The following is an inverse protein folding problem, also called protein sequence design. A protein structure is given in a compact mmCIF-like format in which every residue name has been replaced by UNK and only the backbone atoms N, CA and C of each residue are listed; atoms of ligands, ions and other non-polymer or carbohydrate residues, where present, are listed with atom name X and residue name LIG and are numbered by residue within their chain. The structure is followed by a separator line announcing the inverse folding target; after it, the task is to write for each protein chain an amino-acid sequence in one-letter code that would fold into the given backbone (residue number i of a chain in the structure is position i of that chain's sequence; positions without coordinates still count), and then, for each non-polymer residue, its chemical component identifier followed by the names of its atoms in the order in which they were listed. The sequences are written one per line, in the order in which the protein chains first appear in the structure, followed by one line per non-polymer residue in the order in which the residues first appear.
data_IF_831148611159
#
_entry.id   IF_831148611159
#
_cell.length_a   1.000
_cell.length_b   1.000
_cell.length_c   1.000
_cell.angle_alpha   90.00
_cell.angle_beta   90.00
_cell.angle_gamma   90.00
#
_symmetry.space_group_name_H-M   'P 1'
#
loop_
_entity.id
_entity.type
_entity.pdbx_description
1 polymer ?
#
# COMPACT_ATOMS: atom_id res chain seq x y z
N UNK A 1 1.89 -35.25 0.00
CA UNK A 1 1.35 -34.49 -0.65
C UNK A 1 2.20 -33.28 -1.42
N UNK A 2 1.45 -32.66 -2.90
CA UNK A 2 2.99 -31.90 -3.11
C UNK A 2 2.34 -30.21 -3.42
N UNK A 3 2.57 -29.18 -3.26
CA UNK A 3 1.63 -27.91 -3.81
C UNK A 3 2.29 -27.98 -5.04
N UNK A 4 1.68 -27.77 -5.92
CA UNK A 4 1.64 -27.26 -7.66
C UNK A 4 1.82 -25.90 -7.41
N UNK A 5 0.63 -25.21 -6.75
CA UNK A 5 0.40 -23.55 -7.38
C UNK A 5 -0.33 -23.40 -6.05
N UNK A 6 -0.10 -21.54 -6.48
CA UNK A 6 -1.29 -21.05 -5.06
C UNK A 6 -1.57 -19.97 -5.56
N UNK A 7 -2.63 -19.63 -5.59
CA UNK A 7 -3.24 -18.09 -5.94
C UNK A 7 -4.02 -17.44 -4.82
N UNK A 8 -4.80 -16.12 -4.55
CA UNK A 8 -4.64 -15.20 -4.04
C UNK A 8 -5.90 -14.70 -4.76
N UNK A 9 -7.42 -14.65 -4.07
CA UNK A 9 -8.45 -14.05 -4.72
C UNK A 9 -8.96 -12.78 -3.91
N UNK A 10 -8.92 -11.81 -3.91
CA UNK A 10 -8.64 -10.90 -5.24
C UNK A 10 -6.93 -11.26 -5.52
N UNK A 11 -6.74 -11.33 -7.06
CA UNK A 11 -5.14 -11.36 -7.19
C UNK A 11 -4.46 -10.31 -6.84
N UNK A 12 -5.37 -8.99 -6.48
CA UNK A 12 -4.34 -8.00 -5.80
C UNK A 12 -5.46 -7.16 -4.89
N UNK A 13 -5.08 -7.94 -3.54
CA UNK A 13 -5.91 -7.55 -2.05
C UNK A 13 -5.70 -5.69 -2.17
N UNK A 14 -6.62 -5.57 -1.39
CA UNK A 14 -6.53 -3.80 -0.84
C UNK A 14 -6.71 -3.94 0.67
N UNK A 15 -6.36 -3.10 1.81
CA UNK A 15 -7.08 -3.41 2.68
C UNK A 15 -8.29 -3.57 3.18
N UNK A 16 -8.73 -4.40 4.04
CA UNK A 16 -10.23 -4.48 4.07
C UNK A 16 -10.96 -5.17 3.21
N UNK A 17 -10.21 -6.24 2.03
CA UNK A 17 -10.88 -6.80 1.27
C UNK A 17 -10.33 -8.29 2.27
N UNK A 18 -12.06 -8.94 2.11
CA UNK A 18 -11.38 -10.33 1.96
C UNK A 18 -10.83 -11.05 1.18
N UNK A 19 -9.76 -12.08 1.62
CA UNK A 19 -9.19 -12.37 0.79
C UNK A 19 -9.39 -14.20 0.75
N UNK A 20 -9.22 -14.85 -0.06
CA UNK A 20 -8.61 -16.44 -0.26
C UNK A 20 -7.55 -16.70 -0.57
N UNK A 21 -6.86 -17.55 0.05
CA UNK A 21 -5.47 -18.48 -0.61
C UNK A 21 -6.31 -19.46 -0.73
N UNK A 22 -6.16 -19.95 -2.35
CA UNK A 22 -6.23 -21.02 -3.07
C UNK A 22 -4.83 -22.26 -2.88
N UNK A 23 -4.64 -23.57 -2.58
CA UNK A 23 -3.17 -24.39 -2.90
C UNK A 23 -3.80 -25.06 -3.79
N UNK A 24 -3.33 -25.36 -4.58
CA UNK A 24 -2.98 -26.85 -5.60
C UNK A 24 -2.47 -27.84 -4.90
N UNK A 25 -2.77 -28.88 -4.51
CA UNK A 25 -2.56 -30.37 -3.72
C UNK A 25 -2.43 -31.39 -5.04
N UNK A 26 -1.34 -31.72 -5.03
CA UNK A 26 -1.35 -33.14 -6.37
C UNK A 26 -0.91 -34.07 -4.73
N UNK A 27 -1.83 -35.29 -4.95
CA UNK A 27 -1.23 -36.77 -4.74
C UNK A 27 -0.67 -37.51 -5.52
N UNK A 28 0.62 -37.82 -4.92
CA UNK A 28 1.93 -38.67 -6.32
C UNK A 28 1.72 -40.19 -5.08
N UNK A 29 0.88 -40.27 -3.85
CA UNK A 29 0.78 -41.76 -2.93
C UNK A 29 -0.28 -42.55 -3.14
N UNK A 30 -0.49 -42.32 -1.96
CA UNK A 30 -1.74 -43.10 -1.44
C UNK A 30 -2.95 -42.24 -1.24
N UNK A 31 -3.85 -42.68 -1.61
CA UNK A 31 -5.15 -41.77 -1.38
C UNK A 31 -5.71 -41.48 -0.20
N UNK A 32 -5.78 -40.13 0.58
CA UNK A 32 -5.65 -39.44 1.44
C UNK A 32 -6.11 -38.17 1.54
N UNK A 33 -6.33 -37.40 2.70
CA UNK A 33 -6.78 -36.78 2.91
C UNK A 33 -4.88 -35.06 3.23
N UNK A 34 -4.57 -34.35 2.78
CA UNK A 34 -3.73 -33.56 3.32
C UNK A 34 -4.04 -32.51 4.63
N UNK A 35 -3.58 -32.35 5.03
CA UNK A 35 -3.64 -31.77 6.21
C UNK A 35 -2.49 -30.46 6.23
N UNK A 36 -2.82 -28.89 5.92
CA UNK A 36 -1.82 -28.22 5.79
C UNK A 36 -2.01 -26.89 6.94
N UNK A 37 -0.82 -26.21 6.94
CA UNK A 37 -0.49 -25.67 7.94
C UNK A 37 -0.41 -23.99 7.11
N UNK A 38 -1.33 -22.90 7.11
CA UNK A 38 -0.59 -22.14 6.09
C UNK A 38 -0.12 -20.74 7.26
N UNK A 39 0.74 -20.42 6.64
CA UNK A 39 1.81 -19.21 7.29
C UNK A 39 1.80 -17.95 6.58
N UNK A 40 1.74 -17.12 6.71
CA UNK A 40 1.96 -15.44 5.79
C UNK A 40 3.54 -14.97 6.43
N UNK A 41 3.98 -14.37 5.84
CA UNK A 41 5.22 -13.41 6.17
C UNK A 41 5.05 -12.12 5.27
N UNK A 42 5.51 -11.12 5.99
CA UNK A 42 4.81 -9.60 5.86
C UNK A 42 6.50 -8.92 6.33
N UNK A 43 7.13 -8.06 5.39
CA UNK A 43 7.59 -7.15 5.70
C UNK A 43 9.30 -7.49 6.56
N UNK A 44 9.25 -9.05 5.90
CA UNK A 44 10.85 -9.88 6.82
C UNK A 44 10.60 -10.35 8.49
N UNK A 45 9.27 -9.97 8.61
CA UNK A 45 9.33 -10.51 10.01
C UNK A 45 8.97 -11.86 10.00
N UNK A 46 9.23 -12.72 11.61
CA UNK A 46 8.63 -13.54 11.93
C UNK A 46 7.59 -14.15 11.05
N UNK A 47 7.18 -15.38 10.50
CA UNK A 47 5.55 -16.09 10.08
C UNK A 47 4.97 -16.19 10.62
N UNK A 48 3.53 -15.54 10.40
CA UNK A 48 2.56 -15.59 11.17
C UNK A 48 1.73 -16.60 10.56
N UNK A 49 1.04 -16.94 11.96
CA UNK A 49 0.04 -18.17 11.82
C UNK A 49 -1.55 -17.72 10.93
N UNK A 50 -1.99 -18.22 10.01
CA UNK A 50 -3.14 -18.03 9.56
C UNK A 50 -4.17 -18.85 9.65
N UNK A 51 -4.05 -20.25 9.41
CA UNK A 51 -4.56 -21.30 9.86
C UNK A 51 -4.52 -22.67 9.36
N UNK A 52 -5.66 -23.42 9.05
CA UNK A 52 -5.26 -24.97 8.81
C UNK A 52 -6.05 -24.82 7.32
N UNK A 53 -6.12 -25.68 6.81
CA UNK A 53 -6.79 -26.44 5.75
C UNK A 53 -6.60 -27.88 5.54
N UNK A 54 -7.99 -28.43 5.62
CA UNK A 54 -7.85 -30.17 5.11
C UNK A 54 -9.05 -30.46 4.19
N UNK A 55 -8.14 -31.06 3.26
CA UNK A 55 -8.40 -31.35 2.33
C UNK A 55 -9.93 -32.97 2.61
N UNK A 56 -10.67 -32.80 1.00
CA UNK A 56 -11.12 -34.29 0.83
C UNK A 56 -10.24 -35.16 0.81
N UNK A 57 -10.68 -36.54 0.36
CA UNK A 57 -9.80 -37.86 0.23
C UNK A 57 -9.39 -37.28 -1.43
N UNK A 58 -8.22 -36.83 -1.46
CA UNK A 58 -7.35 -36.79 -3.03
C UNK A 58 -6.95 -38.59 -3.51
N UNK A 59 -7.69 -38.46 -4.75
CA UNK A 59 -7.15 -40.17 -4.77
C UNK A 59 -5.35 -39.74 -5.56
N UNK A 60 -4.76 -41.26 -5.72
CA UNK A 60 -3.66 -41.16 -6.31
C UNK A 60 -3.67 -40.71 -7.87
N UNK A 61 -2.40 -39.76 -7.71
CA UNK A 61 -2.54 -39.02 -9.29
C UNK A 61 -3.21 -37.96 -9.37
N UNK A 62 -4.36 -38.29 -8.48
CA UNK A 62 -5.43 -36.79 -8.46
C UNK A 62 -4.83 -35.15 -7.98
N UNK A 63 -5.35 -34.06 -8.37
CA UNK A 63 -4.97 -32.84 -7.71
C UNK A 63 -6.20 -31.98 -7.28
N UNK A 64 -6.36 -31.26 -6.71
CA UNK A 64 -7.33 -30.90 -5.84
C UNK A 64 -7.15 -29.15 -5.41
N UNK A 65 -7.81 -28.47 -5.85
CA UNK A 65 -7.82 -26.97 -5.12
C UNK A 65 -8.34 -26.87 -3.44
N UNK A 66 -7.78 -26.46 -3.13
CA UNK A 66 -8.61 -26.13 -1.40
C UNK A 66 -8.08 -24.84 -0.85
N UNK A 67 -8.88 -23.90 -0.09
CA UNK A 67 -9.17 -22.46 0.39
C UNK A 67 -9.13 -22.55 1.65
N UNK A 68 -8.48 -21.66 2.17
CA UNK A 68 -8.96 -20.86 3.26
C UNK A 68 -9.45 -19.23 3.30
N UNK A 69 -10.18 -18.78 3.66
CA UNK A 69 -10.78 -17.49 4.26
C UNK A 69 -9.52 -16.90 4.88
N UNK A 70 -9.40 -15.89 4.96
CA UNK A 70 -7.81 -15.17 5.36
C UNK A 70 -8.65 -14.15 6.35
N UNK A 71 -7.47 -13.52 7.44
CA UNK A 71 -8.15 -12.55 8.05
C UNK A 71 -7.67 -11.47 7.24
N UNK A 72 -8.60 -9.99 7.28
CA UNK A 72 -9.03 -9.63 6.54
C UNK A 72 -7.63 -8.07 7.10
N UNK A 73 -6.42 -7.57 6.06
CA UNK A 73 -5.46 -6.72 6.45
C UNK A 73 -5.88 -6.12 6.61
N UNK A 74 -5.50 -4.96 7.86
CA UNK A 74 -5.53 -3.96 8.31
C UNK A 74 -4.41 -2.68 7.71
N UNK A 75 -3.58 -3.56 7.36
CA UNK A 75 -2.34 -2.33 6.92
C UNK A 75 -1.87 -2.66 5.62
N UNK A 76 -1.49 -1.77 4.29
CA UNK A 76 -0.75 -1.94 3.41
C UNK A 76 0.59 -2.69 3.16
N UNK A 77 0.79 -4.05 3.04
CA UNK A 77 2.06 -4.40 2.53
C UNK A 77 2.47 -4.68 1.18
N UNK A 78 4.10 -4.70 1.31
CA UNK A 78 5.01 -4.84 0.00
C UNK A 78 5.61 -6.38 -0.01
N UNK A 79 5.54 -6.90 -1.01
CA UNK A 79 6.66 -8.52 -0.73
C UNK A 79 5.97 -9.38 0.05
N UNK A 80 4.72 -9.65 0.47
CA UNK A 80 3.71 -10.70 1.28
C UNK A 80 4.13 -11.84 0.63
N UNK A 81 4.31 -12.58 1.17
CA UNK A 81 4.20 -14.11 1.03
C UNK A 81 3.76 -15.20 1.72
N UNK A 82 3.06 -16.55 1.10
CA UNK A 82 2.44 -17.24 2.29
C UNK A 82 3.56 -18.92 2.13
N UNK A 83 3.73 -19.13 3.24
CA UNK A 83 4.80 -20.62 3.20
C UNK A 83 3.36 -21.75 3.69
N UNK A 84 3.41 -22.85 3.07
CA UNK A 84 2.38 -24.08 3.38
C UNK A 84 3.25 -24.77 4.00
N UNK A 85 2.94 -25.67 5.06
CA UNK A 85 3.37 -26.67 5.71
C UNK A 85 2.72 -27.57 5.93
N UNK A 86 3.04 -28.87 5.53
CA UNK A 86 2.35 -30.14 6.29
C UNK A 86 1.90 -30.09 7.65
N UNK A 87 0.49 -30.43 7.95
CA UNK A 87 0.72 -30.16 9.59
C UNK A 87 1.03 -31.25 10.48
N UNK A 88 1.24 -32.82 9.65
CA UNK A 88 1.65 -33.74 10.53
C UNK A 88 3.14 -33.88 10.78
N UNK A 89 3.94 -33.49 9.62
CA UNK A 89 5.35 -33.72 9.67
C UNK A 89 5.82 -32.56 9.62
N UNK A 90 5.16 -30.99 9.33
CA UNK A 90 5.93 -29.75 9.93
C UNK A 90 6.74 -29.51 8.78
N UNK A 91 6.97 -30.05 7.53
CA UNK A 91 7.78 -29.66 6.23
C UNK A 91 7.28 -29.06 5.48
N UNK A 92 8.30 -27.79 4.82
CA UNK A 92 7.79 -27.26 3.65
C UNK A 92 6.98 -27.35 2.76
N UNK A 93 5.97 -27.22 2.55
CA UNK A 93 5.31 -27.98 0.60
C UNK A 93 5.43 -26.75 0.05
N UNK A 94 5.33 -25.18 0.43
CA UNK A 94 5.60 -24.69 -0.40
C UNK A 94 6.19 -23.39 -0.21
N UNK A 95 7.22 -22.33 -0.71
CA UNK A 95 7.51 -21.16 -0.10
C UNK A 95 7.08 -20.15 -1.03
N UNK A 96 6.40 -19.12 -1.03
CA UNK A 96 6.24 -18.12 -2.25
C UNK A 96 7.04 -17.07 -2.08
N UNK A 97 8.29 -17.09 -1.40
CA UNK A 97 9.23 -16.59 -1.47
C UNK A 97 10.22 -16.99 -2.83
N UNK A 98 10.67 -18.31 -2.31
CA UNK A 98 11.85 -19.20 -3.31
C UNK A 98 10.95 -19.51 -4.74
N UNK A 99 9.49 -19.65 -4.47
CA UNK A 99 8.80 -19.67 -5.89
C UNK A 99 8.53 -18.19 -6.64
N UNK A 100 9.11 -17.03 -6.36
CA UNK A 100 8.72 -15.38 -7.12
C UNK A 100 7.34 -15.58 -6.85
N UNK A 101 6.53 -15.63 -6.21
CA UNK A 101 4.82 -15.67 -5.27
C UNK A 101 4.61 -14.65 -4.62
N UNK A 102 5.40 -13.72 -4.54
CA UNK A 102 5.61 -12.20 -3.74
C UNK A 102 3.72 -11.35 -4.16
N UNK A 103 2.93 -11.04 -3.12
CA UNK A 103 2.30 -10.21 -3.65
C UNK A 103 1.92 -8.61 -2.47
N UNK A 104 1.44 -7.58 -2.90
CA UNK A 104 1.08 -6.35 -2.27
C UNK A 104 -0.09 -6.31 -1.89
N UNK A 105 -0.72 -5.85 -1.17
CA UNK A 105 -1.64 -5.47 -0.13
C UNK A 105 -1.76 -3.73 -0.70
N UNK A 106 -2.72 -3.28 -1.46
CA UNK A 106 -2.28 -1.87 -1.36
C UNK A 106 -3.69 -1.22 -0.41
N UNK A 107 -3.28 0.11 -0.31
CA UNK A 107 -4.18 0.96 0.40
C UNK A 107 -5.83 0.58 -0.02
N UNK A 108 -6.98 0.70 0.57
CA UNK A 108 -7.82 0.31 -0.61
C UNK A 108 -8.05 1.94 -0.79
N UNK A 109 -8.43 2.25 -2.26
CA UNK A 109 -8.45 3.14 -2.77
C UNK A 109 -9.77 4.18 -2.32
N UNK A 110 -9.40 5.51 -1.57
CA UNK A 110 -10.83 5.43 -1.13
C UNK A 110 -11.72 5.89 -2.26
N UNK A 111 -12.84 5.44 -2.27
CA UNK A 111 -13.50 5.62 -3.70
C UNK A 111 -13.24 6.53 -4.23
N UNK A 112 -12.90 6.57 -5.58
CA UNK A 112 -12.75 8.42 -6.35
C UNK A 112 -13.53 7.84 -7.90
N UNK A 113 -14.65 7.17 -7.20
CA UNK A 113 -16.21 7.09 -8.45
C UNK A 113 -17.01 7.28 -7.87
N UNK A 114 -17.76 8.67 -8.07
CA UNK A 114 -18.99 9.32 -8.94
C UNK A 114 -18.87 10.74 -8.67
N UNK A 115 -18.27 11.73 -8.67
CA UNK A 115 -18.01 12.63 -8.73
C UNK A 115 -16.89 13.82 -9.05
N UNK A 116 -15.58 12.97 -9.29
CA UNK A 116 -14.74 14.40 -9.76
C UNK A 116 -15.06 14.46 -11.16
N UNK A 117 -14.63 13.04 -12.36
CA UNK A 117 -14.68 13.33 -13.34
C UNK A 117 -15.92 13.44 -14.03
N UNK A 118 -17.01 13.07 -13.62
CA UNK A 118 -18.13 13.70 -14.47
C UNK A 118 -18.65 15.23 -14.47
N UNK A 119 -17.87 15.54 -13.15
CA UNK A 119 -18.15 17.11 -12.65
C UNK A 119 -17.46 17.21 -13.67
N UNK A 120 -15.67 17.36 -13.65
CA UNK A 120 -14.63 18.09 -14.40
C UNK A 120 -15.60 18.35 -16.20
N UNK A 121 -15.90 17.26 -16.53
CA UNK A 121 -16.78 16.99 -17.59
C UNK A 121 -17.86 18.14 -17.75
N UNK A 122 -19.21 18.04 -16.92
CA UNK A 122 -20.10 18.72 -16.88
C UNK A 122 -19.61 20.23 -16.78
N UNK A 123 -18.74 20.46 -16.15
CA UNK A 123 -18.04 21.83 -15.77
C UNK A 123 -17.39 22.60 -17.13
N UNK A 124 -16.61 21.63 -17.48
CA UNK A 124 -15.83 21.74 -18.88
C UNK A 124 -16.85 21.88 -19.96
N UNK A 125 -17.93 21.28 -20.63
CA UNK A 125 -18.75 21.50 -21.51
C UNK A 125 -20.16 23.01 -21.20
N UNK A 126 -19.91 22.91 -19.96
CA UNK A 126 -20.94 24.52 -19.60
C UNK A 126 -19.76 25.79 -19.84
N UNK A 127 -18.96 25.58 -19.60
CA UNK A 127 -17.59 26.54 -19.45
C UNK A 127 -17.81 27.08 -21.42
N UNK A 128 -17.63 25.88 -22.30
CA UNK A 128 -17.66 26.21 -23.27
C UNK A 128 -19.16 26.49 -24.07
N UNK A 129 -20.29 26.21 -23.35
CA UNK A 129 -21.42 26.62 -23.85
C UNK A 129 -21.21 28.49 -23.75
N UNK A 130 -20.86 28.50 -22.28
CA UNK A 130 -21.27 30.21 -21.97
C UNK A 130 -20.02 31.03 -23.07
N UNK A 131 -19.10 29.99 -23.38
CA UNK A 131 -17.92 30.52 -24.19
C UNK A 131 -18.84 31.15 -25.56
N UNK A 132 -18.98 30.02 -26.48
CA UNK A 132 -19.99 30.06 -27.22
C UNK A 132 -21.31 31.31 -27.39
N UNK A 133 -21.91 31.29 -25.86
CA UNK A 133 -23.33 32.63 -26.15
C UNK A 133 -22.18 34.09 -26.08
N UNK A 134 -21.33 33.64 -25.24
CA UNK A 134 -20.38 35.18 -25.66
C UNK A 134 -20.06 35.83 -26.78
N UNK A 135 -19.82 35.10 -27.53
CA UNK A 135 -19.29 35.15 -28.72
C UNK A 135 -20.16 35.66 -29.58
N UNK A 136 -21.73 34.93 -30.38
CA UNK A 136 -22.61 35.24 -30.56
C UNK A 136 -23.23 36.79 -29.95
N UNK A 137 -23.18 36.68 -29.04
CA UNK A 137 -23.80 38.41 -27.86
C UNK A 137 -22.68 39.18 -28.63
N UNK A 138 -21.43 39.05 -28.59
CA UNK A 138 -20.57 39.99 -29.40
C UNK A 138 -21.06 40.36 -31.05
N UNK A 139 -21.12 38.75 -31.22
CA UNK A 139 -21.43 39.27 -33.08
C UNK A 139 -22.71 39.69 -33.10
N UNK A 140 -23.24 39.81 -32.71
CA UNK A 140 -24.72 40.05 -32.69
C UNK A 140 -25.19 41.60 -32.44
N UNK A 141 -24.01 42.15 -31.01
CA UNK A 141 -23.56 43.87 -31.00
C UNK A 141 -22.85 44.34 -31.93
N UNK A 142 -22.14 43.57 -32.16
CA UNK A 142 -20.96 44.71 -33.49
C UNK A 142 -21.71 44.80 -34.99
N UNK A 143 -23.28 44.88 -34.75
CA UNK A 143 -23.75 45.21 -36.67
C UNK A 143 -24.20 46.83 -36.08
N UNK A 144 -24.42 47.24 -34.68
CA UNK A 144 -23.80 49.39 -34.73
C UNK A 144 -23.14 49.39 -34.29
N UNK A 145 -22.65 50.91 -34.82
CA UNK A 145 -21.45 51.44 -34.38
C UNK A 145 -21.06 51.78 -32.96
N UNK A 146 -19.59 51.72 -32.54
CA UNK A 146 -19.22 53.05 -32.11
C UNK A 146 -18.06 52.66 -31.56
N UNK A 147 -16.76 52.34 -32.04
CA UNK A 147 -15.27 52.52 -31.57
C UNK A 147 -14.79 53.32 -31.18
N UNK A 148 -15.13 54.28 -29.60
CA UNK A 148 -14.19 55.51 -29.50
C UNK A 148 -14.82 55.38 -27.51
N UNK A 149 -13.66 55.24 -26.63
CA UNK A 149 -13.05 55.42 -24.93
C UNK A 149 -14.05 54.83 -24.69
N UNK A 150 -13.46 54.47 -23.34
CA UNK A 150 -12.16 54.76 -22.42
C UNK A 150 -11.75 54.17 -21.51
N UNK A 151 -11.07 54.53 -20.37
CA UNK A 151 -10.94 53.58 -18.91
C UNK A 151 -10.24 53.04 -18.54
N UNK A 152 -8.81 53.60 -18.75
CA UNK A 152 -7.71 53.16 -18.12
C UNK A 152 -8.70 53.52 -16.48
N UNK A 153 -8.06 52.53 -15.58
CA UNK A 153 -8.42 52.96 -14.25
C UNK A 153 -7.47 51.77 -13.47
N UNK A 154 -5.96 52.60 -13.35
CA UNK A 154 -5.18 52.56 -12.42
C UNK A 154 -5.46 52.27 -10.38
N UNK A 155 -5.31 51.45 -9.94
CA UNK A 155 -5.47 51.29 -8.53
C UNK A 155 -4.23 50.62 -7.72
N UNK A 156 -3.75 51.18 -7.76
CA UNK A 156 -2.89 50.60 -6.62
C UNK A 156 -3.69 50.45 -5.37
N UNK A 157 -3.23 48.97 -5.02
CA UNK A 157 -4.15 49.50 -3.28
C UNK A 157 -3.12 48.01 -2.75
N UNK A 158 -2.64 48.16 -1.80
CA UNK A 158 -1.39 47.31 -0.86
C UNK A 158 -1.97 45.95 0.01
N UNK A 159 -1.52 44.90 -0.26
CA UNK A 159 -1.42 44.10 0.85
C UNK A 159 -0.38 42.90 0.61
N UNK A 160 0.54 43.41 1.52
CA UNK A 160 1.65 42.80 1.44
C UNK A 160 1.25 41.66 2.71
N UNK A 161 1.76 40.18 2.85
CA UNK A 161 2.62 39.43 4.21
C UNK A 161 3.31 38.56 3.61
N UNK A 162 4.56 38.31 3.52
CA UNK A 162 5.39 37.42 3.73
C UNK A 162 5.37 36.14 2.90
N UNK A 163 6.79 35.72 1.87
CA UNK A 163 7.13 34.57 1.47
C UNK A 163 7.27 33.49 2.62
N UNK A 164 6.91 32.04 2.70
CA UNK A 164 7.99 30.72 3.12
C UNK A 164 8.30 30.38 1.58
N UNK A 165 9.13 29.97 1.33
CA UNK A 165 10.06 29.16 0.58
C UNK A 165 9.42 27.82 0.67
N UNK A 166 8.83 27.00 -0.58
CA UNK A 166 8.51 26.23 -1.21
C UNK A 166 9.98 25.33 -0.31
N UNK A 167 10.18 24.48 0.62
CA UNK A 167 10.98 23.29 1.20
C UNK A 167 10.59 22.04 -0.20
N UNK A 168 10.94 22.49 -1.16
CA UNK A 168 11.72 21.26 -1.69
C UNK A 168 12.91 20.29 -1.41
N UNK A 169 12.54 19.74 -0.14
CA UNK A 169 13.52 19.11 0.35
C UNK A 169 13.75 17.55 0.01
N UNK A 170 14.49 17.97 -1.68
CA UNK A 170 15.10 17.14 -1.77
C UNK A 170 16.82 17.32 -0.73
N UNK A 171 16.76 17.00 -0.24
CA UNK A 171 17.78 16.28 0.63
C UNK A 171 18.51 15.22 1.07
N UNK A 172 19.49 14.76 -0.26
CA UNK A 172 20.37 14.18 0.25
C UNK A 172 21.93 14.48 1.17
N UNK A 173 21.76 14.74 2.58
CA UNK A 173 23.17 15.41 2.69
C UNK A 173 23.81 13.84 3.90
N UNK A 174 25.17 13.99 3.67
CA UNK A 174 25.78 12.77 3.52
C UNK A 174 25.66 12.44 4.90
N UNK A 175 26.13 10.91 5.14
CA UNK A 175 26.43 10.47 7.00
C UNK A 175 26.89 11.36 7.67
N UNK A 176 25.95 11.96 8.35
CA UNK A 176 26.11 12.40 9.53
C UNK A 176 27.02 11.12 10.49
N UNK A 177 27.99 12.00 10.66
CA UNK A 177 28.89 11.31 11.97
C UNK A 177 28.03 10.94 13.19
N UNK A 178 27.40 9.58 12.95
CA UNK A 178 26.65 9.04 14.08
C UNK A 178 27.48 9.06 15.21
N UNK A 179 26.48 9.80 16.75
CA UNK A 179 27.12 9.58 17.80
C UNK A 179 27.33 8.15 17.86
N UNK A 180 28.43 8.03 19.37
CA UNK A 180 28.83 6.58 19.59
C UNK A 180 27.37 5.79 20.26
N UNK A 181 26.44 6.36 20.65
CA UNK A 181 25.42 6.04 21.09
C UNK A 181 24.44 5.57 20.22
N UNK A 182 24.09 6.53 19.36
CA UNK A 182 22.90 6.10 18.12
C UNK A 182 23.23 4.96 16.97
N UNK A 183 24.85 5.16 16.79
CA UNK A 183 25.53 3.67 16.38
C UNK A 183 24.82 2.68 17.07
N UNK A 184 25.02 2.18 18.69
CA UNK A 184 24.82 1.35 18.88
C UNK A 184 23.43 0.98 19.16
N UNK A 185 22.36 2.31 19.03
CA UNK A 185 20.89 2.27 19.22
C UNK A 185 20.75 1.42 17.73
N UNK A 186 21.50 1.68 16.29
CA UNK A 186 20.94 1.11 15.30
C UNK A 186 21.24 -0.17 15.40
N UNK A 187 22.15 -0.79 15.94
CA UNK A 187 22.63 -2.27 16.29
C UNK A 187 22.10 -2.99 16.79
N UNK A 188 21.39 -2.41 18.25
CA UNK A 188 20.03 -3.11 19.22
C UNK A 188 18.66 -3.00 18.77
N UNK A 189 18.41 -2.12 18.39
CA UNK A 189 17.29 -1.58 17.95
C UNK A 189 16.88 -1.27 16.28
N UNK A 190 17.33 -2.42 16.24
CA UNK A 190 17.36 -2.66 14.41
C UNK A 190 16.49 -2.54 13.61
N UNK A 191 15.12 -2.35 14.23
CA UNK A 191 13.70 -2.37 14.04
C UNK A 191 13.05 -1.19 13.78
N UNK A 192 13.87 0.33 14.44
CA UNK A 192 13.59 1.40 14.25
C UNK A 192 14.68 2.18 13.40
N UNK A 193 13.70 2.96 12.78
CA UNK A 193 14.47 3.89 11.56
C UNK A 193 15.82 5.21 12.24
N UNK A 194 16.36 5.32 12.29
CA UNK A 194 17.60 6.57 12.40
C UNK A 194 16.18 7.68 12.96
N UNK A 195 15.87 8.43 12.20
CA UNK A 195 14.65 9.25 12.82
C UNK A 195 13.65 9.18 14.21
N UNK A 196 13.47 7.96 14.34
CA UNK A 196 12.54 7.61 15.47
C UNK A 196 13.37 7.28 16.81
N UNK A 197 14.73 6.57 16.50
CA UNK A 197 15.86 6.48 17.17
C UNK A 197 15.88 7.87 18.08
N UNK A 198 16.27 9.17 16.80
CA UNK A 198 16.50 10.26 17.39
C UNK A 198 15.50 10.81 17.67
N UNK A 199 14.38 10.43 17.64
CA UNK A 199 13.28 10.95 18.45
C UNK A 199 13.18 10.59 19.49
N UNK A 200 13.51 9.51 20.17
CA UNK A 200 13.69 9.08 21.66
C UNK A 200 14.89 9.52 22.26
N UNK A 201 15.36 9.55 21.81
CA UNK A 201 17.18 10.24 21.95
C UNK A 201 16.39 11.56 22.46
N UNK A 202 16.17 12.53 21.46
CA UNK A 202 15.70 13.83 21.84
C UNK A 202 14.73 14.21 23.24
N UNK A 203 13.78 12.54 23.57
CA UNK A 203 12.89 12.89 24.25
C UNK A 203 13.80 12.35 26.04
N UNK A 204 15.24 12.13 25.55
CA UNK A 204 15.80 11.86 27.02
C UNK A 204 15.79 10.98 27.23
N UNK A 205 15.55 9.33 26.11
CA UNK A 205 16.03 8.29 26.36
C UNK A 205 17.36 7.96 26.00
N UNK A 206 17.80 6.61 26.82
CA UNK A 206 19.39 6.17 26.49
C UNK A 206 18.78 4.82 25.80
N UNK A 207 20.01 4.64 25.21
CA UNK A 207 20.41 2.87 24.48
C UNK A 207 19.42 2.11 25.48
N UNK A 208 20.23 2.08 26.52
CA UNK A 208 19.79 0.84 27.71
C UNK A 208 18.20 0.75 27.79
N UNK A 209 17.64 2.30 27.72
CA UNK A 209 15.90 1.57 27.96
C UNK A 209 15.45 2.10 26.82
N UNK A 210 15.99 2.14 25.70
CA UNK A 210 15.45 1.48 24.71
C UNK A 210 15.21 -0.01 24.64
N UNK A 211 16.45 -0.69 24.81
CA UNK A 211 16.61 -2.08 24.76
C UNK A 211 15.92 -2.61 26.17
N UNK A 212 15.74 -2.27 26.76
CA UNK A 212 14.61 -2.67 27.93
C UNK A 212 13.18 -3.05 27.57
N UNK A 213 12.93 -2.13 27.10
CA UNK A 213 11.13 -1.97 26.44
C UNK A 213 11.29 -2.59 25.18
N UNK A 214 12.21 -2.80 24.37
CA UNK A 214 12.39 -3.90 23.21
C UNK A 214 11.77 -5.26 24.30
N UNK A 215 12.52 -5.43 25.00
CA UNK A 215 12.65 -6.86 25.16
C UNK A 215 11.25 -6.98 26.38
N UNK A 216 10.29 -6.29 26.85
CA UNK A 216 9.41 -5.92 27.56
C UNK A 216 8.29 -6.00 26.92
N UNK A 217 8.47 -5.62 25.26
CA UNK A 217 7.62 -6.27 24.22
C UNK A 217 6.92 -7.19 24.00
#
# INVERSE_FOLDING_TARGET
FEVRNTRTIPDSPQVGDKITLEVELVNSGIPGIANLEIKSVTNNQPPVFEGYITSEIIGKDQAQWVSIELEEFTDATTGMYYIVYDNESKDILFNGKDEGKTFNVKVAASGADGLSTGLIVIVLIGVIAILAVVVVVISRRNREDDLEDEFEYDYEDDKSYASIPQQTQTYSAPAAAVSPEMAEAMEKVSFWTQEEIQGYFDQGWSVQQLEEWLENQ
#
